data_IF_374927978597
#
_entry.id   IF_374927978597
#
_cell.length_a   1.000
_cell.length_b   1.000
_cell.length_c   1.000
_cell.angle_alpha   90.00
_cell.angle_beta   90.00
_cell.angle_gamma   90.00
#
_symmetry.space_group_name_H-M   'P 1'
#
loop_
_entity.id
_entity.type
_entity.pdbx_description
1 polymer ?
#
# COMPACT_ATOMS: atom_id res chain seq x y z
N UNK A 1 16.66 8.08 -42.75
CA UNK A 1 17.51 8.50 -41.47
C UNK A 1 16.87 8.49 -40.13
N UNK A 2 15.90 7.59 -40.10
CA UNK A 2 14.86 7.72 -39.01
C UNK A 2 15.68 7.09 -37.63
N UNK A 3 16.27 7.39 -37.00
CA UNK A 3 17.11 6.65 -35.72
C UNK A 3 16.10 7.57 -34.57
N UNK A 4 14.92 7.22 -35.06
CA UNK A 4 13.68 7.59 -33.39
C UNK A 4 14.47 6.74 -32.72
N UNK A 5 15.02 6.97 -31.49
CA UNK A 5 15.62 6.32 -30.55
C UNK A 5 14.37 6.06 -29.55
N UNK A 6 14.23 4.65 -29.58
CA UNK A 6 13.38 4.02 -28.84
C UNK A 6 13.62 4.35 -27.46
N UNK A 7 14.69 4.70 -26.59
CA UNK A 7 15.44 5.55 -25.75
C UNK A 7 14.84 6.37 -24.69
N UNK A 8 14.38 7.25 -25.89
CA UNK A 8 14.15 8.84 -25.58
C UNK A 8 12.42 8.74 -24.97
N UNK A 9 11.60 7.74 -25.77
CA UNK A 9 9.97 7.65 -25.47
C UNK A 9 10.23 6.83 -24.15
N UNK A 10 11.00 6.50 -23.71
CA UNK A 10 10.88 5.50 -22.83
C UNK A 10 10.98 6.21 -21.32
N UNK A 11 11.73 7.29 -21.27
CA UNK A 11 12.12 8.24 -19.94
C UNK A 11 10.87 9.34 -19.83
N UNK A 12 10.50 9.59 -20.82
CA UNK A 12 9.37 11.01 -20.94
C UNK A 12 7.64 10.51 -20.23
N UNK A 13 7.88 8.65 -20.26
CA UNK A 13 6.65 8.33 -19.86
C UNK A 13 6.64 8.04 -18.25
N UNK A 14 8.23 7.57 -17.78
CA UNK A 14 8.61 7.54 -16.46
C UNK A 14 8.83 8.60 -15.74
N UNK A 15 9.21 9.72 -16.69
CA UNK A 15 9.57 11.13 -15.74
C UNK A 15 7.96 11.91 -15.30
N UNK A 16 6.85 11.40 -16.44
CA UNK A 16 5.44 12.00 -16.09
C UNK A 16 4.93 11.19 -14.92
N UNK A 17 5.14 9.67 -15.23
CA UNK A 17 4.73 8.91 -14.07
C UNK A 17 5.19 9.29 -12.54
N UNK A 18 6.08 9.38 -12.71
CA UNK A 18 7.09 10.35 -11.43
C UNK A 18 6.53 11.47 -10.85
N UNK A 19 5.91 12.54 -11.88
CA UNK A 19 5.90 13.79 -11.55
C UNK A 19 4.24 13.86 -11.03
N UNK A 20 2.97 13.09 -11.58
CA UNK A 20 1.77 12.28 -11.23
C UNK A 20 1.66 11.90 -10.09
N UNK A 21 2.82 10.96 -9.79
CA UNK A 21 3.16 10.29 -8.53
C UNK A 21 3.44 10.83 -7.27
N UNK A 22 4.41 12.07 -7.87
CA UNK A 22 4.67 12.92 -6.42
C UNK A 22 3.69 14.17 -5.82
N UNK A 23 2.86 14.46 -7.44
CA UNK A 23 1.76 15.37 -6.92
C UNK A 23 0.81 14.49 -6.31
N UNK A 24 0.72 13.30 -6.55
CA UNK A 24 -0.59 12.88 -5.79
C UNK A 24 -0.39 12.30 -4.44
N UNK A 25 0.90 11.75 -4.42
CA UNK A 25 1.75 11.76 -2.63
C UNK A 25 1.55 13.03 -1.80
N UNK A 26 2.14 14.00 -2.71
CA UNK A 26 1.64 15.57 -1.86
C UNK A 26 0.63 15.86 -1.90
N UNK A 27 -0.45 15.35 -2.46
CA UNK A 27 -2.18 16.03 -1.99
C UNK A 27 -2.38 14.99 -1.45
N UNK A 28 -2.23 13.47 -1.10
CA UNK A 28 -2.35 12.25 -0.07
C UNK A 28 -1.86 12.18 1.15
N UNK A 29 -0.59 12.68 1.24
CA UNK A 29 0.30 12.33 2.33
C UNK A 29 0.47 14.15 3.74
N UNK A 30 -0.27 15.02 3.36
CA UNK A 30 -0.28 15.80 4.00
C UNK A 30 -1.76 16.04 4.78
N UNK A 31 -3.04 15.58 4.32
CA UNK A 31 -4.13 15.68 4.64
C UNK A 31 -5.31 14.58 4.70
N UNK A 32 -5.53 13.86 5.88
CA UNK A 32 -6.90 12.74 5.46
C UNK A 32 -7.97 13.03 4.77
N UNK A 33 -8.57 14.30 4.59
CA UNK A 33 -9.46 15.29 3.63
C UNK A 33 -9.12 14.75 1.84
N UNK A 34 -8.02 14.78 1.93
CA UNK A 34 -7.45 14.54 0.93
C UNK A 34 -7.81 13.02 0.28
N UNK A 35 -7.53 12.24 0.84
CA UNK A 35 -7.72 10.95 1.04
C UNK A 35 -8.81 10.65 0.78
N UNK A 36 -9.63 11.19 1.61
CA UNK A 36 -11.64 10.51 1.53
C UNK A 36 -11.55 11.10 0.58
N UNK A 37 -11.35 12.24 -0.40
CA UNK A 37 -12.38 12.52 -1.61
C UNK A 37 -11.70 12.01 -2.41
N UNK A 38 -10.07 11.00 -2.43
CA UNK A 38 -9.85 10.15 -3.57
C UNK A 38 -10.69 9.23 -3.47
N UNK A 39 -10.82 8.27 -2.05
CA UNK A 39 -11.67 7.53 -2.35
C UNK A 39 -13.54 7.74 -2.38
N UNK A 40 -13.63 8.61 -1.89
CA UNK A 40 -15.12 8.49 -2.52
C UNK A 40 -15.67 9.20 -3.97
N UNK A 41 -14.57 9.90 -4.20
CA UNK A 41 -14.56 10.54 -6.11
C UNK A 41 -14.49 9.42 -7.02
N UNK A 42 -13.34 8.32 -6.65
CA UNK A 42 -12.87 7.07 -7.37
C UNK A 42 -13.66 6.28 -7.20
N UNK A 43 -14.95 5.94 -6.11
CA UNK A 43 -15.78 5.31 -5.70
C UNK A 43 -15.49 3.56 -5.33
N UNK A 44 -13.95 3.68 -4.97
CA UNK A 44 -13.31 2.54 -4.24
C UNK A 44 -11.98 2.78 -4.00
N UNK A 45 -10.91 1.83 -3.07
CA UNK A 45 -9.51 1.85 -2.55
C UNK A 45 -9.02 1.29 -3.56
N UNK A 46 -9.40 0.55 -4.56
CA UNK A 46 -8.33 -0.14 -5.55
C UNK A 46 -7.43 0.62 -6.30
N UNK A 47 -7.70 1.81 -6.23
CA UNK A 47 -7.15 2.99 -7.00
C UNK A 47 -5.33 2.86 -6.43
N UNK A 48 -5.30 2.76 -5.07
CA UNK A 48 -4.35 2.62 -3.93
C UNK A 48 -3.83 1.48 -4.02
N UNK A 49 -4.19 0.73 -4.07
CA UNK A 49 -3.83 -0.93 -4.11
C UNK A 49 -2.98 -1.24 -5.44
N UNK A 50 -3.60 -0.61 -6.58
CA UNK A 50 -2.88 -0.89 -7.99
C UNK A 50 -2.10 0.08 -7.94
N UNK A 51 -1.94 1.41 -7.36
CA UNK A 51 -0.58 1.91 -6.76
C UNK A 51 0.19 0.91 -6.09
N UNK A 52 0.00 0.69 -5.22
CA UNK A 52 1.16 -0.34 -4.12
C UNK A 52 1.35 -1.26 -4.71
N UNK A 53 0.84 -2.21 -5.83
CA UNK A 53 1.66 -3.63 -6.77
C UNK A 53 2.17 -2.70 -7.49
N UNK A 54 2.06 -1.70 -8.12
CA UNK A 54 2.38 -0.99 -9.01
C UNK A 54 4.13 -0.48 -8.84
N UNK A 55 3.93 0.56 -7.45
CA UNK A 55 5.26 1.48 -7.36
C UNK A 55 5.99 0.77 -6.18
N UNK A 56 5.31 -0.24 -5.83
CA UNK A 56 5.88 -0.53 -4.27
C UNK A 56 6.29 0.27 -3.69
N UNK A 57 7.81 0.57 -3.54
CA UNK A 57 9.17 1.18 -2.98
C UNK A 57 8.92 2.78 -3.25
N UNK A 58 8.08 3.28 -4.31
CA UNK A 58 7.85 4.75 -4.26
C UNK A 58 6.41 5.40 -3.26
N UNK A 59 5.71 4.08 -3.08
CA UNK A 59 4.22 4.33 -2.71
C UNK A 59 3.98 4.74 -1.21
N UNK A 60 3.78 5.67 -0.59
CA UNK A 60 3.43 5.73 0.80
C UNK A 60 1.95 5.20 1.15
N UNK A 61 1.67 4.10 1.27
CA UNK A 61 0.14 3.78 1.95
C UNK A 61 0.05 4.03 3.14
N UNK A 62 1.02 3.92 4.14
CA UNK A 62 0.84 3.71 5.68
C UNK A 62 0.05 4.63 6.36
N UNK A 63 -0.05 5.57 5.46
CA UNK A 63 -0.69 6.95 6.23
C UNK A 63 -2.32 6.68 5.98
N UNK A 64 -2.69 6.27 4.91
CA UNK A 64 -4.09 5.63 5.07
C UNK A 64 -4.69 4.80 5.78
N UNK A 65 -3.85 4.23 6.46
CA UNK A 65 -4.13 3.52 7.66
C UNK A 65 -4.10 3.79 9.11
N UNK A 66 -3.02 4.82 9.06
CA UNK A 66 -2.36 5.58 10.57
C UNK A 66 -3.85 6.89 10.55
N UNK A 67 -4.52 7.29 9.51
CA UNK A 67 -5.49 8.42 9.34
C UNK A 67 -6.60 7.57 10.01
N UNK A 68 -7.06 7.79 11.22
CA UNK A 68 -8.02 7.18 11.73
C UNK A 68 -9.46 7.27 11.01
N UNK A 69 -9.84 8.43 10.27
CA UNK A 69 -11.05 9.14 9.54
C UNK A 69 -10.96 8.27 8.17
N UNK A 70 -9.93 7.75 7.60
CA UNK A 70 -9.73 6.35 6.82
C UNK A 70 -9.34 5.10 6.93
N UNK A 71 -9.80 4.95 8.08
CA UNK A 71 -9.58 3.38 8.75
C UNK A 71 -10.60 2.62 8.18
N UNK A 72 -11.95 3.12 8.58
CA UNK A 72 -13.26 2.54 8.19
C UNK A 72 -13.24 2.02 6.60
N UNK A 73 -12.68 2.79 5.59
CA UNK A 73 -12.75 2.50 4.07
C UNK A 73 -12.14 1.20 3.97
N UNK A 74 -10.79 1.11 4.98
CA UNK A 74 -10.07 -0.23 4.98
C UNK A 74 -10.74 -1.51 5.49
N UNK A 75 -11.25 -1.46 6.30
CA UNK A 75 -12.08 -2.34 7.29
C UNK A 75 -13.23 -2.99 6.13
N UNK A 76 -13.04 -3.90 5.28
CA UNK A 76 -13.35 -4.64 4.43
C UNK A 76 -12.75 -6.10 3.60
N UNK A 77 -14.13 -7.11 3.99
CA UNK A 77 -13.20 -8.06 3.05
C UNK A 77 -12.12 -8.22 2.00
N UNK A 78 -12.72 -7.54 0.84
CA UNK A 78 -11.62 -7.55 -0.25
C UNK A 78 -10.71 -6.85 -0.04
N UNK A 79 -10.87 -5.48 1.04
CA UNK A 79 -9.00 -4.77 0.94
C UNK A 79 -8.54 -6.14 1.77
N UNK A 80 -9.06 -6.45 2.98
CA UNK A 80 -8.44 -6.97 4.10
C UNK A 80 -7.84 -8.68 3.25
N UNK A 81 -7.96 -9.36 2.63
CA UNK A 81 -7.75 -9.92 2.08
C UNK A 81 -6.78 -9.82 0.42
N UNK A 82 -7.13 -8.78 0.08
CA UNK A 82 -6.02 -7.74 -0.98
C UNK A 82 -4.30 -8.01 -0.37
N UNK A 83 -4.78 -7.35 0.62
CA UNK A 83 -3.41 -6.65 1.66
C UNK A 83 -2.63 -7.84 2.19
N UNK A 84 -3.74 -8.90 2.35
CA UNK A 84 -3.11 -10.25 2.90
C UNK A 84 -1.90 -10.99 1.83
N UNK A 85 -3.10 -11.19 1.18
CA UNK A 85 -2.53 -11.75 -0.31
C UNK A 85 -0.42 -11.54 -1.14
N UNK A 86 -0.76 -9.73 -0.98
CA UNK A 86 0.18 -9.28 -0.85
C UNK A 86 1.43 -9.29 0.17
N UNK A 87 1.16 -9.07 1.42
CA UNK A 87 1.60 -9.90 2.66
C UNK A 87 2.38 -10.94 2.52
N UNK A 88 1.75 -11.90 2.19
CA UNK A 88 1.96 -13.39 1.85
C UNK A 88 2.74 -13.67 0.79
N UNK A 89 3.01 -13.07 -0.34
CA UNK A 89 3.32 -13.66 -1.86
C UNK A 89 4.96 -13.42 -1.52
N UNK A 90 5.55 -14.69 -1.77
CA UNK A 90 6.89 -14.57 -1.54
C UNK A 90 7.73 -14.28 -2.46
N UNK A 91 7.49 -13.91 -3.96
CA UNK A 91 7.88 -13.32 -4.98
C UNK A 91 7.74 -11.85 -4.99
N UNK A 92 6.86 -10.88 -3.60
CA UNK A 92 6.45 -9.33 -3.72
C UNK A 92 7.42 -9.14 -3.03
N UNK A 93 7.68 -7.90 -3.34
CA UNK A 93 8.83 -6.83 -2.73
C UNK A 93 8.68 -7.04 -1.45
N UNK A 94 9.92 -7.04 -0.48
CA UNK A 94 9.59 -6.56 0.94
C UNK A 94 8.83 -5.78 1.53
N UNK A 95 9.37 -4.22 0.88
CA UNK A 95 8.34 -3.00 1.38
C UNK A 95 7.13 -3.10 1.09
N UNK A 96 6.79 -3.75 -0.28
CA UNK A 96 5.42 -3.84 -0.51
C UNK A 96 4.75 -4.85 1.27
N UNK A 97 5.19 -5.91 1.34
CA UNK A 97 5.23 -6.81 2.40
C UNK A 97 5.09 -6.06 4.04
N UNK A 98 6.41 -5.26 3.77
CA UNK A 98 6.17 -4.22 5.07
C UNK A 98 4.96 -3.73 5.27
N UNK A 99 4.98 -2.55 4.04
CA UNK A 99 3.39 -1.94 3.60
C UNK A 99 2.24 -2.15 4.29
N UNK A 100 2.38 -3.42 3.44
CA UNK A 100 0.84 -4.36 3.16
C UNK A 100 0.88 -4.84 5.12
N UNK A 101 2.04 -5.32 5.63
CA UNK A 101 1.55 -5.60 7.13
C UNK A 101 1.17 -4.75 8.06
N UNK A 102 1.80 -3.43 7.92
CA UNK A 102 1.22 -1.82 8.35
C UNK A 102 0.09 -1.86 8.46
N UNK A 103 -0.73 -1.96 7.29
CA UNK A 103 -1.78 -1.38 7.06
C UNK A 103 -2.41 -2.56 8.12
N UNK A 104 -2.21 -3.72 7.06
CA UNK A 104 -3.14 -4.75 8.35
C UNK A 104 -2.79 -4.74 9.93
N UNK A 105 -1.91 -4.29 10.48
CA UNK A 105 -1.67 -3.91 11.70
C UNK A 105 -2.24 -3.12 12.30
N UNK A 106 -2.60 -1.46 11.51
CA UNK A 106 -3.09 -0.83 11.98
C UNK A 106 -4.60 -0.98 11.90
N UNK A 107 -5.58 -1.92 10.90
CA UNK A 107 -6.54 -2.92 11.01
C UNK A 107 -6.77 -3.37 12.30
N UNK A 108 -5.79 -4.29 12.63
CA UNK A 108 -5.53 -5.24 13.67
C UNK A 108 -5.73 -4.09 15.01
N UNK A 109 -5.23 -3.03 15.43
CA UNK A 109 -5.38 -2.09 16.43
C UNK A 109 -6.55 -1.67 16.98
N UNK A 110 -7.87 -1.97 15.83
CA UNK A 110 -8.85 -1.60 16.04
C UNK A 110 -9.74 -2.24 16.92
N UNK A 111 -10.91 -1.77 18.03
CA UNK A 111 -11.60 -2.78 18.87
C UNK A 111 -12.60 -3.58 18.11
N UNK A 112 -12.82 -4.56 18.49
CA UNK A 112 -13.04 -5.90 18.03
C UNK A 112 -15.03 -5.22 17.36
N UNK A 113 -15.33 -3.94 18.36
CA UNK A 113 -16.59 -3.99 17.79
C UNK A 113 -16.74 -2.82 16.45
N UNK A 114 -15.39 -2.43 15.85
CA UNK A 114 -15.20 -1.84 14.39
C UNK A 114 -14.81 -2.78 13.65
N UNK A 115 -13.66 -4.20 13.87
CA UNK A 115 -13.48 -5.22 13.26
C UNK A 115 -14.23 -6.01 12.86
N UNK A 116 -15.46 -5.35 11.72
CA UNK A 116 -16.13 -6.60 11.14
C UNK A 116 -15.73 -6.53 9.64
N UNK A 117 -15.12 -8.07 9.76
CA UNK A 117 -14.20 -8.99 8.60
C UNK A 117 -14.69 -10.40 9.13
N UNK A 118 -14.39 -11.12 7.91
CA UNK A 118 -14.69 -12.26 7.67
C UNK A 118 -13.24 -13.65 8.37
N UNK A 119 -12.24 -12.61 7.75
CA UNK A 119 -11.32 -13.64 8.57
C UNK A 119 -10.85 -13.28 10.03
N UNK A 120 -10.85 -14.43 11.15
CA UNK A 120 -10.33 -14.05 12.36
C UNK A 120 -8.91 -13.01 12.46
N UNK A 121 -9.53 -12.76 13.96
CA UNK A 121 -8.43 -11.79 14.04
C UNK A 121 -7.06 -12.27 14.76
N UNK A 122 -7.41 -13.47 15.05
CA UNK A 122 -5.65 -14.29 15.24
C UNK A 122 -5.26 -14.98 14.44
N UNK A 123 -6.19 -15.34 13.06
CA UNK A 123 -5.63 -16.00 12.17
C UNK A 123 -4.44 -14.67 11.56
N UNK A 124 -5.14 -13.46 10.98
CA UNK A 124 -4.27 -12.21 10.45
C UNK A 124 -3.38 -11.78 11.71
N UNK A 125 -3.30 -11.81 12.60
CA UNK A 125 -1.86 -11.71 13.22
C UNK A 125 -0.95 -12.52 13.31
N UNK A 126 -1.58 -14.10 13.58
CA UNK A 126 -0.39 -14.65 13.17
C UNK A 126 0.66 -14.81 11.48
N UNK A 127 -0.61 -14.90 10.77
CA UNK A 127 -0.08 -13.93 9.54
C UNK A 127 0.99 -13.37 9.51
N UNK A 128 0.81 -11.94 10.15
CA UNK A 128 1.73 -10.96 10.39
C UNK A 128 3.09 -11.54 10.75
N UNK A 129 3.14 -12.56 12.21
CA UNK A 129 3.62 -12.37 12.88
C UNK A 129 5.02 -13.10 11.84
N UNK A 130 3.97 -14.29 11.04
CA UNK A 130 5.09 -14.99 10.00
C UNK A 130 5.62 -14.33 9.31
N UNK A 131 4.91 -13.35 8.73
CA UNK A 131 5.93 -12.55 8.10
C UNK A 131 7.07 -11.78 8.69
N UNK A 132 6.83 -11.18 9.54
CA UNK A 132 8.36 -10.81 10.29
C UNK A 132 9.19 -11.52 10.45
N UNK A 133 8.74 -13.30 10.65
CA UNK A 133 9.65 -14.17 11.08
C UNK A 133 10.39 -14.52 10.05
N UNK A 134 9.73 -14.71 8.32
CA UNK A 134 10.28 -14.78 6.96
C UNK A 134 11.33 -13.72 6.88
N UNK A 135 11.77 -12.42 7.58
CA UNK A 135 12.37 -11.72 6.89
C UNK A 135 13.58 -11.83 6.78
N UNK A 136 14.29 -11.87 5.61
CA UNK A 136 16.09 -12.30 5.37
C UNK A 136 16.56 -11.18 5.87
N UNK A 137 17.25 -11.18 7.10
CA UNK A 137 17.89 -10.23 7.97
C UNK A 137 19.35 -9.92 7.18
N UNK A 138 19.79 -10.70 5.93
CA UNK A 138 21.08 -9.91 4.98
C UNK A 138 20.48 -9.74 3.62
N UNK A 139 19.09 -9.44 3.79
CA UNK A 139 19.12 -8.67 2.76
C UNK A 139 19.78 -6.85 3.01
N UNK A 140 20.63 -6.69 2.08
CA UNK A 140 21.31 -5.15 2.46
C UNK A 140 19.81 -4.22 1.80
N UNK A 141 18.58 -4.19 2.23
CA UNK A 141 17.57 -3.27 1.78
C UNK A 141 17.65 -2.40 2.59
N UNK A 142 17.68 -1.13 2.39
CA UNK A 142 16.82 -0.14 3.30
C UNK A 142 15.49 0.17 2.74
N UNK A 143 14.88 -0.17 4.10
CA UNK A 143 13.25 0.24 4.01
C UNK A 143 13.24 1.29 4.40
N UNK A 144 12.60 2.15 3.62
CA UNK A 144 12.41 4.15 4.04
C UNK A 144 11.21 4.04 4.76
N UNK A 145 11.36 4.52 6.26
CA UNK A 145 10.19 4.44 7.49
C UNK A 145 10.49 5.72 7.56
N UNK A 146 9.21 6.45 7.70
CA UNK A 146 8.83 8.05 8.52
C UNK A 146 8.93 7.82 9.89
#
# INVERSE_FOLDING_TARGET
DDIFDANTYKNGSDDLLELVWTVLWNITDETAENCRKFIEDNNDLQAFVDCLTVFGERFEVGNLAEAKELRPYLINDTYVEQFRMLMKQSNTNLEIRYKSGGILGHILNVGPEVLIISTDRNELNNDIFKMIKDWDIHLNQTINYR
#
